data_IF_120004370032
#
_entry.id   IF_120004370032
#
_cell.length_a   1.000
_cell.length_b   1.000
_cell.length_c   1.000
_cell.angle_alpha   90.00
_cell.angle_beta   90.00
_cell.angle_gamma   90.00
#
_symmetry.space_group_name_H-M   'P 1'
#
loop_
_entity.id
_entity.type
_entity.pdbx_description
1 polymer ?
#
# COMPACT_ATOMS: atom_id res chain seq x y z
N UNK A 1 12.57 10.49 2.75
CA UNK A 1 11.14 10.27 3.34
C UNK A 1 10.33 11.07 1.88
N UNK A 2 9.98 10.15 1.77
CA UNK A 2 9.35 10.09 0.15
C UNK A 2 7.74 9.94 0.51
N UNK A 3 6.94 10.71 -0.04
CA UNK A 3 5.78 10.79 0.01
C UNK A 3 4.61 10.11 -1.61
N UNK A 4 3.96 9.24 -1.23
CA UNK A 4 3.24 8.43 -2.05
C UNK A 4 1.82 8.52 -1.82
N UNK A 5 0.90 8.24 -2.78
CA UNK A 5 -0.62 7.71 -3.11
C UNK A 5 -0.60 6.13 -2.66
N UNK A 6 -1.08 5.75 -1.79
CA UNK A 6 -1.40 4.24 -1.65
C UNK A 6 -3.08 4.18 -1.73
N UNK A 7 -3.57 3.07 -2.75
CA UNK A 7 -4.54 2.48 -2.94
C UNK A 7 -4.99 1.84 -2.22
N UNK A 8 -5.81 1.48 -1.66
CA UNK A 8 -5.91 -0.07 -0.84
C UNK A 8 -7.62 -0.20 -1.44
N UNK A 9 -8.03 -1.28 -2.01
CA UNK A 9 -9.09 -1.71 -2.94
C UNK A 9 -9.67 -3.14 -2.15
N UNK A 10 -10.35 -3.42 -1.70
CA UNK A 10 -11.64 -3.83 -0.94
C UNK A 10 -12.28 -4.59 -1.81
N UNK A 11 -12.57 -5.97 -2.38
CA UNK A 11 -13.31 -6.77 -3.07
C UNK A 11 -14.01 -7.77 -2.81
N UNK A 12 -14.88 -8.75 -3.84
CA UNK A 12 -14.76 -10.01 -4.08
C UNK A 12 -14.43 -10.37 -5.58
N UNK A 13 -13.69 -11.21 -5.69
CA UNK A 13 -13.70 -11.80 -7.00
C UNK A 13 -13.90 -13.43 -7.43
N UNK A 14 -14.26 -13.34 -8.27
CA UNK A 14 -14.24 -14.85 -8.61
C UNK A 14 -13.11 -15.77 -9.15
N UNK A 15 -12.62 -14.67 -10.19
CA UNK A 15 -11.47 -14.80 -11.07
C UNK A 15 -10.00 -14.92 -11.01
N UNK A 16 -9.33 -15.51 -11.74
CA UNK A 16 -7.75 -15.54 -11.00
C UNK A 16 -7.38 -14.03 -11.07
N UNK A 17 -6.32 -13.88 -10.17
CA UNK A 17 -5.56 -12.22 -10.13
C UNK A 17 -4.48 -11.76 -10.50
N UNK A 18 -4.50 -12.85 -11.90
CA UNK A 18 -2.80 -12.53 -12.77
C UNK A 18 -2.86 -11.20 -13.23
N UNK A 19 -4.55 -11.19 -13.70
CA UNK A 19 -4.35 -10.31 -14.91
C UNK A 19 -4.48 -9.35 -14.25
N UNK A 20 -4.54 -9.03 -12.78
CA UNK A 20 -5.08 -7.40 -12.00
C UNK A 20 -3.74 -6.97 -12.08
N UNK A 21 -2.68 -7.36 -12.04
CA UNK A 21 -1.46 -7.06 -11.43
C UNK A 21 -0.94 -6.54 -12.81
N UNK A 22 -1.16 -7.12 -13.96
CA UNK A 22 -0.49 -6.49 -15.70
C UNK A 22 -1.67 -5.27 -16.03
N UNK A 23 -2.64 -5.40 -15.41
CA UNK A 23 -3.89 -4.35 -15.66
C UNK A 23 -3.73 -2.69 -15.34
N UNK A 24 -3.12 -3.31 -13.35
CA UNK A 24 -2.88 -1.93 -13.16
C UNK A 24 -1.74 -1.31 -13.49
N UNK A 25 -0.52 -2.36 -13.86
CA UNK A 25 1.01 -1.82 -14.19
C UNK A 25 0.79 -1.22 -15.71
N UNK A 26 -0.03 -1.28 -16.18
CA UNK A 26 -0.58 -0.36 -17.63
C UNK A 26 -1.34 0.61 -17.30
N UNK A 27 -1.72 0.96 -16.17
CA UNK A 27 -2.83 1.87 -15.86
C UNK A 27 -2.74 2.81 -15.18
N UNK A 28 -1.48 2.87 -14.12
CA UNK A 28 -1.35 3.28 -13.08
C UNK A 28 0.70 3.26 -13.25
N UNK A 29 1.09 4.89 -12.83
CA UNK A 29 2.34 4.71 -12.88
C UNK A 29 2.90 4.51 -11.25
N UNK A 30 3.14 2.90 -11.38
CA UNK A 30 3.41 2.34 -9.81
C UNK A 30 4.67 2.55 -9.25
N UNK A 31 5.20 2.69 -8.39
CA UNK A 31 6.08 3.38 -7.68
C UNK A 31 6.36 1.78 -6.85
N UNK A 32 5.84 1.23 -6.46
CA UNK A 32 5.95 -0.13 -5.83
C UNK A 32 4.98 -1.75 -6.66
N UNK A 33 5.27 -2.55 -5.87
CA UNK A 33 4.58 -3.62 -6.55
C UNK A 33 3.14 -3.75 -6.12
N UNK A 34 2.50 -4.41 -6.65
CA UNK A 34 0.99 -4.35 -6.54
C UNK A 34 0.91 -5.88 -5.65
N UNK A 35 0.37 -5.77 -4.27
CA UNK A 35 -0.48 -6.88 -3.50
C UNK A 35 -1.16 -7.19 -3.22
N UNK A 36 -1.60 -8.05 -3.45
CA UNK A 36 -2.92 -9.03 -3.72
C UNK A 36 -2.86 -9.85 -2.62
N UNK A 37 -3.80 -9.82 -1.94
CA UNK A 37 -4.15 -10.36 -0.37
C UNK A 37 -5.70 -11.14 -0.45
N UNK A 38 -5.52 -12.24 -0.43
CA UNK A 38 -7.03 -13.31 -0.35
C UNK A 38 -7.59 -13.30 1.01
N UNK A 39 -8.48 -12.86 1.28
CA UNK A 39 -9.14 -13.11 2.90
C UNK A 39 -9.73 -13.87 2.96
N UNK A 40 -10.28 -14.50 2.09
CA UNK A 40 -11.38 -15.57 2.22
C UNK A 40 -11.57 -16.26 0.59
N UNK A 41 -12.40 -17.22 0.14
CA UNK A 41 -12.95 -17.84 -0.69
C UNK A 41 -12.98 -16.97 -2.11
N UNK A 42 -13.77 -16.25 -1.77
CA UNK A 42 -13.98 -14.55 -2.69
C UNK A 42 -13.26 -13.42 -2.13
N UNK A 43 -13.29 -12.88 -1.24
CA UNK A 43 -12.91 -11.68 -0.63
C UNK A 43 -11.16 -11.40 -0.94
N UNK A 44 -10.81 -10.61 -1.66
CA UNK A 44 -9.68 -9.78 -1.96
C UNK A 44 -9.32 -8.50 -1.12
N UNK A 45 -8.42 -8.30 -0.99
CA UNK A 45 -7.83 -6.74 -0.89
C UNK A 45 -6.18 -6.81 -1.66
N UNK A 46 -6.57 -5.76 -2.48
CA UNK A 46 -5.20 -4.93 -3.46
C UNK A 46 -5.17 -3.54 -3.04
N UNK A 47 -3.81 -3.72 -3.27
CA UNK A 47 -2.69 -2.88 -2.22
C UNK A 47 -1.77 -2.73 -3.13
N UNK A 48 -1.76 -1.37 -3.67
CA UNK A 48 -0.84 -0.98 -4.39
C UNK A 48 0.07 1.17 -4.19
N UNK A 49 1.15 1.07 -4.62
CA UNK A 49 1.35 2.67 -4.25
C UNK A 49 1.64 3.37 -5.93
N UNK A 50 1.37 4.41 -6.03
CA UNK A 50 1.48 5.87 -7.07
C UNK A 50 2.55 6.84 -6.62
N UNK A 51 3.72 7.38 -7.66
CA UNK A 51 3.64 8.74 -7.33
C UNK A 51 2.91 9.58 -6.94
N UNK A 52 3.02 10.72 -6.16
CA UNK A 52 2.02 11.45 -5.66
C UNK A 52 1.98 12.55 -6.95
N UNK A 53 2.84 12.51 -7.62
CA UNK A 53 1.71 13.83 -8.85
C UNK A 53 0.57 13.16 -9.96
N UNK A 54 0.64 11.24 -9.23
CA UNK A 54 -0.36 10.66 -10.04
C UNK A 54 -1.52 11.14 -9.68
N UNK A 55 -2.62 11.44 -10.65
CA UNK A 55 -4.19 12.14 -10.66
C UNK A 55 -4.74 10.71 -10.12
N UNK A 56 -5.17 11.20 -8.92
CA UNK A 56 -6.19 10.19 -8.00
C UNK A 56 -7.63 10.66 -9.04
N UNK A 57 -7.83 9.03 -9.46
CA UNK A 57 -9.26 8.81 -10.16
C UNK A 57 -10.41 8.65 -9.40
N UNK A 58 -11.25 9.00 -9.74
CA UNK A 58 -12.54 9.70 -8.71
C UNK A 58 -13.33 7.50 -8.65
N UNK A 59 -14.19 7.62 -7.23
CA UNK A 59 -14.48 6.33 -6.86
C UNK A 59 -15.49 5.39 -8.06
N UNK A 60 -15.85 6.49 -8.94
CA UNK A 60 -16.51 5.38 -10.25
C UNK A 60 -16.08 5.37 -11.44
N UNK A 61 -14.83 5.60 -11.77
CA UNK A 61 -13.74 5.35 -12.63
C UNK A 61 -13.05 4.12 -12.06
N UNK A 62 -12.93 3.89 -10.98
CA UNK A 62 -12.26 2.93 -10.55
C UNK A 62 -13.23 1.84 -10.05
N UNK A 63 -14.37 1.97 -9.80
CA UNK A 63 -15.08 0.59 -10.05
C UNK A 63 -15.40 0.29 -11.08
N UNK A 64 -15.78 1.36 -12.14
CA UNK A 64 -15.74 0.67 -13.21
C UNK A 64 -14.29 0.11 -14.05
N UNK A 65 -13.45 0.29 -13.83
CA UNK A 65 -12.03 0.13 -13.67
C UNK A 65 -12.05 -1.37 -13.03
N UNK A 66 -11.76 -1.57 -12.00
CA UNK A 66 -11.77 -3.07 -11.42
C UNK A 66 -13.08 -3.99 -11.48
N UNK A 67 -14.01 -3.19 -11.77
CA UNK A 67 -15.51 -4.33 -12.65
C UNK A 67 -14.89 -5.10 -13.77
N UNK A 68 -14.49 -3.75 -14.71
CA UNK A 68 -13.82 -4.62 -16.23
C UNK A 68 -12.95 -5.93 -15.90
N UNK A 69 -12.03 -5.73 -14.63
CA UNK A 69 -11.38 -6.84 -14.30
C UNK A 69 -11.75 -8.13 -13.54
N UNK A 70 -13.35 -8.22 -13.29
CA UNK A 70 -14.16 -9.19 -12.54
C UNK A 70 -13.83 -8.84 -10.71
N UNK A 71 -13.53 -7.74 -10.62
CA UNK A 71 -13.38 -7.45 -9.01
C UNK A 71 -14.68 -6.89 -8.57
N UNK A 72 -15.72 -7.08 -7.87
CA UNK A 72 -16.60 -6.44 -7.45
C UNK A 72 -16.07 -5.75 -5.95
N UNK A 73 -15.91 -4.19 -6.12
CA UNK A 73 -15.33 -3.73 -5.33
C UNK A 73 -16.74 -3.58 -4.17
N UNK A 74 -16.18 -3.44 -3.12
CA UNK A 74 -16.95 -2.92 -1.47
C UNK A 74 -16.32 -2.05 -0.93
N UNK A 75 -14.98 -1.49 -1.02
CA UNK A 75 -14.60 -0.20 -0.60
C UNK A 75 -13.27 0.30 -0.74
N UNK A 76 -12.84 1.20 -1.15
CA UNK A 76 -11.72 2.18 -1.91
C UNK A 76 -10.83 3.21 -1.01
N UNK A 77 -9.82 2.95 -0.32
CA UNK A 77 -9.27 4.05 0.39
C UNK A 77 -7.66 4.41 -0.38
N UNK A 78 -8.04 5.83 -0.71
CA UNK A 78 -6.74 6.42 -0.65
C UNK A 78 -6.36 7.34 -0.14
N UNK A 79 -5.05 7.10 0.38
CA UNK A 79 -3.98 7.81 1.03
C UNK A 79 -3.01 7.93 1.22
N UNK A 80 -2.66 9.66 1.53
CA UNK A 80 -1.08 9.86 0.98
C UNK A 80 -0.25 9.16 2.54
N UNK A 81 0.84 8.86 1.84
CA UNK A 81 1.39 7.93 2.78
C UNK A 81 2.77 8.34 2.72
N UNK A 82 4.13 8.27 3.56
CA UNK A 82 4.88 8.37 4.04
C UNK A 82 5.58 7.44 3.98
N UNK A 83 6.83 7.21 3.29
CA UNK A 83 8.17 5.70 3.20
C UNK A 83 9.40 6.03 4.20
N UNK A 84 9.64 5.27 4.67
CA UNK A 84 10.69 5.53 5.71
C UNK A 84 11.80 4.08 5.63
N UNK A 85 12.57 3.93 4.95
CA UNK A 85 13.35 2.80 4.65
C UNK A 85 14.23 2.30 6.08
N UNK A 86 13.91 1.06 6.13
CA UNK A 86 14.93 0.51 7.26
C UNK A 86 16.28 0.04 6.80
N UNK A 87 17.28 0.95 7.41
CA UNK A 87 18.26 -0.04 6.90
C UNK A 87 18.56 -0.80 7.38
N UNK A 88 18.17 -2.61 7.09
CA UNK A 88 18.41 -3.32 7.72
C UNK A 88 20.23 -3.91 7.83
N UNK A 89 20.56 -3.64 8.80
CA UNK A 89 22.01 -4.26 9.33
C UNK A 89 21.76 -5.79 9.09
N UNK A 90 22.42 -5.89 7.56
CA UNK A 90 23.23 -7.43 7.13
C UNK A 90 24.19 -6.99 7.23
N UNK A 91 25.02 -7.73 7.50
CA UNK A 91 26.42 -8.29 8.05
C UNK A 91 27.01 -9.05 9.36
N UNK A 92 27.17 -10.00 9.59
CA UNK A 92 27.47 -10.85 9.01
C UNK A 92 27.48 -12.77 9.61
N UNK A 93 26.89 -13.60 9.01
CA UNK A 93 27.11 -14.57 9.25
C UNK A 93 28.67 -15.11 9.88
N UNK A 94 28.96 -15.71 10.99
CA UNK A 94 30.38 -16.46 11.40
C UNK A 94 31.35 -15.94 10.44
N UNK A 95 32.28 -15.58 11.35
CA UNK A 95 33.92 -15.40 11.31
C UNK A 95 34.68 -15.03 12.30
N UNK A 96 35.22 -15.64 13.28
CA UNK A 96 35.81 -14.73 14.44
C UNK A 96 36.83 -13.83 14.14
N UNK A 97 37.39 -13.18 14.92
CA UNK A 97 37.97 -12.11 14.99
C UNK A 97 37.92 -10.90 15.55
N UNK A 98 38.55 -10.38 16.60
CA UNK A 98 38.06 -8.80 16.82
C UNK A 98 38.46 -7.51 15.76
N UNK A 99 38.15 -6.43 15.63
CA UNK A 99 38.53 -5.29 15.62
C UNK A 99 37.34 -4.67 15.22
N UNK A 100 37.42 -2.88 15.69
CA UNK A 100 37.48 -1.78 15.52
C UNK A 100 36.30 -1.68 14.69
N UNK A 101 35.39 -0.45 15.45
CA UNK A 101 34.61 1.12 14.93
C UNK A 101 33.08 0.14 14.09
N UNK A 102 32.49 -0.22 14.98
CA UNK A 102 30.88 -0.28 14.65
C UNK A 102 30.33 1.38 14.58
N UNK A 103 30.23 2.20 14.05
CA UNK A 103 29.50 3.29 14.21
C UNK A 103 27.97 2.89 14.27
N UNK A 104 27.82 2.82 15.68
CA UNK A 104 26.30 2.38 15.86
C UNK A 104 25.72 3.49 15.31
N UNK A 105 25.24 4.02 14.07
CA UNK A 105 24.13 4.38 13.12
C UNK A 105 22.77 4.37 14.12
N UNK A 106 22.55 5.39 14.85
CA UNK A 106 21.18 5.36 15.36
C UNK A 106 19.81 4.90 14.93
N UNK A 107 19.47 3.82 15.48
CA UNK A 107 17.98 3.50 14.98
C UNK A 107 17.05 4.54 14.88
N UNK A 108 16.50 4.72 13.69
CA UNK A 108 16.12 6.24 13.73
C UNK A 108 14.52 5.32 14.54
N UNK A 109 14.08 7.02 15.48
CA UNK A 109 13.21 6.95 16.76
C UNK A 109 11.59 6.80 15.58
N UNK A 110 11.69 7.32 14.17
CA UNK A 110 10.52 7.49 13.38
C UNK A 110 10.05 6.17 13.06
N UNK A 111 11.15 5.71 12.63
CA UNK A 111 10.68 3.89 11.99
C UNK A 111 10.58 2.93 12.99
N UNK A 112 11.46 3.07 14.41
CA UNK A 112 10.71 2.28 15.29
C UNK A 112 9.43 2.68 16.08
N UNK A 113 8.99 4.13 16.19
CA UNK A 113 8.03 4.47 16.37
C UNK A 113 6.70 4.29 15.73
N UNK A 114 6.95 4.10 14.26
CA UNK A 114 5.99 3.87 13.14
C UNK A 114 5.84 1.79 13.30
N UNK A 115 6.74 1.28 13.55
CA UNK A 115 6.71 -0.46 13.35
C UNK A 115 5.88 -0.50 15.12
N UNK A 116 6.48 -0.26 16.12
CA UNK A 116 5.59 -0.51 17.22
C UNK A 116 4.54 0.14 17.66
N UNK A 117 4.32 1.24 17.15
CA UNK A 117 2.54 1.73 17.12
C UNK A 117 1.56 1.50 16.64
N UNK A 118 1.96 0.63 15.90
CA UNK A 118 1.03 -0.13 14.98
C UNK A 118 -0.13 1.23 14.17
N UNK A 119 0.26 2.04 13.98
CA UNK A 119 0.34 3.35 12.91
C UNK A 119 1.55 2.53 12.05
N UNK A 120 1.97 1.86 11.81
CA UNK A 120 2.55 1.30 10.25
C UNK A 120 1.09 0.57 9.59
N UNK A 121 0.45 1.37 8.89
CA UNK A 121 -0.42 0.81 7.53
C UNK A 121 -0.03 -0.32 7.32
N UNK A 122 1.12 -0.41 6.41
CA UNK A 122 1.77 -1.28 6.00
C UNK A 122 3.25 -1.63 6.05
N UNK A 123 4.02 -3.23 6.38
CA UNK A 123 5.47 -2.94 6.58
C UNK A 123 5.35 -3.98 4.97
N UNK A 124 6.59 -3.59 4.03
CA UNK A 124 7.07 -4.44 2.95
C UNK A 124 8.49 -4.59 3.30
N UNK A 125 9.01 -5.46 3.21
CA UNK A 125 10.40 -5.57 3.60
C UNK A 125 11.02 -4.53 4.22
N UNK A 126 11.63 -3.57 3.74
CA UNK A 126 12.81 -2.66 4.54
C UNK A 126 11.87 -1.60 4.31
N UNK A 127 10.75 -1.58 4.46
CA UNK A 127 9.44 -0.24 4.59
C UNK A 127 8.79 0.07 4.98
N UNK A 128 8.43 1.09 5.86
CA UNK A 128 7.30 1.62 6.79
C UNK A 128 6.80 2.47 6.29
N UNK A 129 5.51 2.27 6.04
CA UNK A 129 4.83 3.10 5.66
C UNK A 129 3.95 4.00 7.08
N UNK A 130 4.11 5.15 6.99
CA UNK A 130 3.25 6.09 7.75
C UNK A 130 1.92 6.64 6.89
N UNK A 131 0.62 6.58 7.43
CA UNK A 131 -0.73 6.91 6.52
C UNK A 131 -0.57 8.26 7.14
N UNK A 132 -0.39 9.71 6.52
CA UNK A 132 -0.57 10.98 7.04
C UNK A 132 -1.79 11.27 7.04
N UNK A 133 -3.09 10.98 5.68
CA UNK A 133 -3.97 11.78 5.36
C UNK A 133 -4.69 10.69 4.29
N UNK A 134 -6.06 10.83 4.64
CA UNK A 134 -7.20 9.96 3.23
C UNK A 134 -7.86 10.95 2.36
N UNK A 135 -7.18 10.99 1.32
CA UNK A 135 -7.68 11.66 0.46
C UNK A 135 -8.99 11.40 -0.17
N UNK A 136 -9.05 9.72 0.02
CA UNK A 136 -10.50 9.92 -1.28
C UNK A 136 -11.41 8.37 0.00
N UNK A 137 -12.06 8.44 0.24
CA UNK A 137 -12.40 6.96 0.90
C UNK A 137 -14.13 6.81 -0.10
N UNK A 138 -14.17 5.41 -0.23
CA UNK A 138 -15.47 5.04 -1.13
C UNK A 138 -15.90 4.17 -0.78
N UNK A 139 -17.45 3.90 -0.57
CA UNK A 139 -17.78 2.25 -0.28
C UNK A 139 -19.02 2.22 -1.10
N UNK A 140 -19.94 0.91 -1.51
CA UNK A 140 -20.44 0.48 -2.74
C UNK A 140 -21.39 0.50 -1.94
N UNK A 141 -22.50 1.20 -2.32
CA UNK A 141 -24.05 1.11 -1.62
C UNK A 141 -25.20 1.22 -2.87
N UNK A 142 -25.93 0.35 -2.43
CA UNK A 142 -27.07 -0.20 -3.56
C UNK A 142 -26.45 -0.14 -5.30
N UNK A 143 -25.68 -0.77 -5.50
CA UNK A 143 -24.68 -1.03 -6.43
C UNK A 143 -24.01 -0.10 -7.44
N UNK A 144 -23.81 0.97 -6.92
CA UNK A 144 -22.64 2.48 -7.04
C UNK A 144 -21.89 2.36 -5.43
N UNK A 145 -20.75 2.81 -6.33
CA UNK A 145 -19.25 2.99 -5.33
C UNK A 145 -19.86 4.86 -5.15
N UNK A 146 -19.70 5.51 -4.29
CA UNK A 146 -20.42 6.19 -3.54
C UNK A 146 -18.81 7.09 -2.75
N UNK A 147 -19.05 8.27 -2.74
CA UNK A 147 -17.38 9.25 -1.74
C UNK A 147 -17.87 9.05 -0.51
N UNK A 148 -17.72 8.97 0.90
CA UNK A 148 -18.00 8.52 2.15
C UNK A 148 -17.08 9.29 2.59
N UNK A 149 -17.85 10.90 3.26
CA UNK A 149 -17.47 11.50 4.07
C UNK A 149 -16.14 12.68 3.34
N UNK A 150 -16.08 13.74 4.08
CA UNK A 150 -15.37 15.10 3.76
C UNK A 150 -13.98 14.61 4.11
N UNK A 151 -13.06 14.78 2.49
CA UNK A 151 -11.58 15.20 2.37
C UNK A 151 -11.26 15.93 3.78
N UNK A 152 -10.34 15.42 4.98
CA UNK A 152 -10.18 16.04 6.11
C UNK A 152 -9.09 16.65 5.89
#
# INVERSE_FOLDING_TARGET
>A
MEENIRYIIEGYSTNSLENVKSSLKNSFKLDADVIIKKRSKYKVSISFRTSPEEKIRDCSDLDEFFSRLGIMITRIIIARVVTYALESTLDSAATGGVTGGAAFKRLDVGSLIAALSGLAGYTVGNIVEKTEEIILFCEKRNGKCIKIGKTI
#
